data_IF_328458330642
#
_entry.id   IF_328458330642
#
_cell.length_a   1.000
_cell.length_b   1.000
_cell.length_c   1.000
_cell.angle_alpha   90.00
_cell.angle_beta   90.00
_cell.angle_gamma   90.00
#
_symmetry.space_group_name_H-M   'P 1'
#
loop_
_entity.id
_entity.type
_entity.pdbx_description
1 polymer ?
#
# COMPACT_ATOMS: atom_id res chain seq x y z
N UNK A 1 -1.97 31.34 -29.99
CA UNK A 1 -2.99 30.47 -30.79
C UNK A 1 -3.36 30.29 -29.76
N UNK A 2 -4.85 30.92 -28.67
CA UNK A 2 -5.96 30.28 -28.27
C UNK A 2 -6.18 28.87 -29.06
N UNK A 3 -6.68 28.25 -28.38
CA UNK A 3 -7.78 27.23 -28.50
C UNK A 3 -8.71 27.17 -28.18
N UNK A 4 -9.47 27.85 -28.75
CA UNK A 4 -10.92 27.76 -28.60
C UNK A 4 -12.16 26.75 -27.83
N UNK A 5 -13.11 26.70 -27.00
CA UNK A 5 -13.44 24.95 -26.90
C UNK A 5 -14.44 24.92 -27.52
N UNK A 6 -14.08 23.85 -28.43
CA UNK A 6 -15.04 22.96 -29.11
C UNK A 6 -16.03 22.12 -28.51
N UNK A 7 -17.64 22.71 -28.21
CA UNK A 7 -18.64 21.68 -27.87
C UNK A 7 -17.96 19.90 -27.81
N UNK A 8 -17.81 20.13 -26.29
CA UNK A 8 -18.03 19.11 -25.43
C UNK A 8 -19.53 18.04 -26.35
N UNK A 9 -19.40 17.20 -26.99
CA UNK A 9 -20.08 16.08 -27.25
C UNK A 9 -20.25 15.31 -26.47
N UNK A 10 -21.26 15.43 -25.50
CA UNK A 10 -21.94 14.30 -24.42
C UNK A 10 -21.45 12.95 -24.66
N UNK A 11 -20.29 12.40 -24.54
CA UNK A 11 -20.15 10.71 -24.47
C UNK A 11 -21.12 10.56 -23.62
N UNK A 12 -21.99 10.08 -24.23
CA UNK A 12 -23.34 9.16 -23.84
C UNK A 12 -22.23 7.73 -22.28
N UNK A 13 -22.70 7.87 -21.20
CA UNK A 13 -22.06 6.73 -20.45
C UNK A 13 -22.42 5.51 -20.80
N UNK A 14 -21.35 4.76 -21.27
CA UNK A 14 -21.05 3.22 -22.40
C UNK A 14 -21.95 2.52 -21.12
N UNK A 15 -22.91 2.36 -22.28
CA UNK A 15 -24.09 1.44 -20.94
C UNK A 15 -24.06 -0.41 -20.51
N UNK A 16 -24.34 0.00 -19.57
CA UNK A 16 -24.96 -0.86 -18.27
C UNK A 16 -24.50 -2.18 -18.67
N UNK A 17 -23.55 -2.90 -19.10
CA UNK A 17 -22.99 -4.42 -19.39
C UNK A 17 -23.52 -4.88 -17.48
N UNK A 18 -24.74 -5.07 -17.26
CA UNK A 18 -25.31 -5.84 -15.99
C UNK A 18 -25.67 -7.06 -16.30
N UNK A 19 -25.62 -8.18 -15.63
CA UNK A 19 -26.15 -9.42 -16.06
C UNK A 19 -27.55 -8.93 -15.20
N UNK A 20 -28.58 -9.85 -16.28
CA UNK A 20 -29.67 -9.64 -17.19
C UNK A 20 -30.70 -9.75 -15.57
N UNK A 21 -30.52 -10.44 -15.17
CA UNK A 21 -30.96 -11.11 -13.65
C UNK A 21 -30.92 -9.64 -12.80
N UNK A 22 -30.20 -8.71 -12.14
CA UNK A 22 -30.02 -8.07 -11.66
C UNK A 22 -30.81 -7.11 -11.95
N UNK A 23 -31.08 -6.21 -13.63
CA UNK A 23 -31.88 -5.68 -14.07
C UNK A 23 -33.32 -6.12 -13.94
N UNK A 24 -33.78 -7.09 -14.25
CA UNK A 24 -35.05 -8.21 -13.76
C UNK A 24 -35.51 -7.43 -12.20
N UNK A 25 -34.97 -8.09 -11.23
CA UNK A 25 -34.94 -7.63 -9.85
C UNK A 25 -35.00 -6.18 -9.72
N UNK A 26 -34.44 -5.49 -10.65
CA UNK A 26 -34.86 -3.95 -10.03
C UNK A 26 -35.60 -2.92 -10.64
N UNK A 27 -36.91 -4.18 -11.57
CA UNK A 27 -37.60 -3.01 -12.50
C UNK A 27 -38.38 -1.73 -11.88
N UNK A 28 -38.80 -2.10 -10.52
CA UNK A 28 -40.04 -1.38 -9.70
C UNK A 28 -39.16 0.05 -9.02
N UNK A 29 -37.85 -0.13 -8.27
CA UNK A 29 -36.96 1.14 -7.92
C UNK A 29 -36.91 2.32 -9.14
N UNK A 30 -37.07 3.24 -8.74
CA UNK A 30 -36.16 4.79 -8.89
C UNK A 30 -35.05 4.42 -9.32
N UNK A 31 -34.92 5.02 -9.77
CA UNK A 31 -33.53 5.18 -10.43
C UNK A 31 -31.99 5.67 -9.29
N UNK A 32 -32.09 6.58 -8.43
CA UNK A 32 -31.24 6.45 -7.66
C UNK A 32 -30.97 5.43 -6.60
N UNK A 33 -32.23 4.35 -6.28
CA UNK A 33 -32.18 3.52 -5.45
C UNK A 33 -31.65 2.30 -6.26
N UNK A 34 -32.14 2.24 -7.69
CA UNK A 34 -31.38 1.40 -8.19
C UNK A 34 -29.89 1.33 -8.15
N UNK A 35 -29.24 2.59 -8.57
CA UNK A 35 -27.87 2.48 -8.05
C UNK A 35 -26.94 2.14 -6.89
N UNK A 36 -27.78 3.02 -5.72
CA UNK A 36 -27.57 2.20 -4.31
C UNK A 36 -27.36 1.27 -4.48
N UNK A 37 -28.76 0.04 -4.65
CA UNK A 37 -28.78 -1.23 -4.45
C UNK A 37 -27.61 -2.11 -5.35
N UNK A 38 -27.34 -1.01 -6.56
CA UNK A 38 -25.78 -1.87 -7.51
C UNK A 38 -24.52 -1.66 -6.97
N UNK A 39 -24.22 -1.29 -6.37
CA UNK A 39 -23.23 -0.47 -5.53
C UNK A 39 -23.06 -1.58 -4.30
N UNK A 40 -24.01 -1.68 -3.66
CA UNK A 40 -24.28 -2.01 -2.40
C UNK A 40 -23.96 -3.92 -2.43
N UNK A 41 -24.24 -4.31 -3.16
CA UNK A 41 -24.29 -5.89 -3.98
C UNK A 41 -22.46 -5.70 -4.39
N UNK A 42 -22.27 -4.91 -5.11
CA UNK A 42 -20.87 -5.22 -5.42
C UNK A 42 -19.77 -4.86 -4.73
N UNK A 43 -20.09 -4.07 -3.98
CA UNK A 43 -19.43 -3.68 -2.23
C UNK A 43 -19.36 -4.96 -1.70
N UNK A 44 -20.31 -5.58 -1.32
CA UNK A 44 -20.38 -6.87 -0.59
C UNK A 44 -19.66 -8.25 -0.99
N UNK A 45 -20.10 -7.99 -2.54
CA UNK A 45 -19.05 -9.48 -3.06
C UNK A 45 -16.90 -8.82 -3.13
N UNK A 46 -17.27 -7.33 -3.43
CA UNK A 46 -15.57 -7.04 -3.36
C UNK A 46 -15.10 -7.41 -1.79
N UNK A 47 -15.79 -7.36 -0.50
CA UNK A 47 -15.72 -7.01 0.95
C UNK A 47 -15.32 -8.91 0.66
N UNK A 48 -16.10 -9.88 0.27
CA UNK A 48 -16.12 -10.82 0.78
C UNK A 48 -14.81 -11.90 -0.07
N UNK A 49 -14.66 -11.35 -1.33
CA UNK A 49 -13.12 -11.65 -1.96
C UNK A 49 -12.04 -11.01 -1.22
N UNK A 50 -11.79 -9.89 -0.51
CA UNK A 50 -11.15 -9.18 0.11
C UNK A 50 -10.62 -10.10 1.62
N UNK A 51 -11.57 -10.58 1.72
CA UNK A 51 -11.57 -11.49 3.28
C UNK A 51 -11.02 -13.07 3.00
N UNK A 52 -11.27 -13.50 1.56
CA UNK A 52 -10.89 -14.69 0.99
C UNK A 52 -9.42 -14.63 1.00
N UNK A 53 -9.20 -13.59 0.22
CA UNK A 53 -7.36 -13.32 -0.06
C UNK A 53 -6.78 -13.19 1.36
N UNK A 54 -6.94 -12.43 2.34
CA UNK A 54 -6.68 -12.07 3.67
C UNK A 54 -6.48 -13.85 4.19
N UNK A 55 -7.01 -14.59 3.90
CA UNK A 55 -7.59 -16.14 4.34
C UNK A 55 -6.30 -16.69 4.17
N UNK A 56 -5.97 -16.28 2.54
CA UNK A 56 -4.79 -17.29 1.44
C UNK A 56 -3.52 -17.11 2.17
N UNK A 57 -3.19 -16.02 3.21
CA UNK A 57 -1.91 -15.58 3.62
C UNK A 57 -1.54 -14.92 3.31
N UNK A 58 0.16 -14.19 3.64
CA UNK A 58 1.12 -13.28 3.15
C UNK A 58 1.57 -13.19 1.82
N UNK A 59 1.79 -14.52 1.46
CA UNK A 59 2.33 -14.74 0.36
C UNK A 59 1.72 -14.15 -1.26
N UNK A 60 0.41 -15.03 -0.91
CA UNK A 60 -0.68 -14.47 -2.12
C UNK A 60 -0.74 -12.89 -1.73
N UNK A 61 -1.13 -12.45 -0.74
CA UNK A 61 -1.44 -11.17 -0.70
C UNK A 61 -0.15 -10.21 -1.11
N UNK A 62 1.04 -10.74 -1.03
CA UNK A 62 2.30 -9.94 -1.85
C UNK A 62 1.94 -10.18 -3.27
N UNK A 63 1.39 -11.74 -3.72
CA UNK A 63 1.53 -11.81 -5.03
C UNK A 63 0.04 -10.84 -5.79
N UNK A 64 -0.93 -10.73 -5.14
CA UNK A 64 -1.82 -9.72 -5.28
C UNK A 64 -1.50 -8.37 -5.55
N UNK A 65 -0.85 -7.74 -4.51
CA UNK A 65 -0.20 -6.52 -4.51
C UNK A 65 0.72 -6.46 -5.98
N UNK A 66 2.07 -7.06 -6.31
CA UNK A 66 2.21 -7.01 -7.42
C UNK A 66 1.39 -7.06 -8.94
N UNK A 67 0.51 -7.87 -8.96
CA UNK A 67 -0.61 -7.43 -10.26
C UNK A 67 -1.17 -6.58 -10.17
N UNK A 68 -2.09 -6.11 -9.15
CA UNK A 68 -2.52 -4.72 -8.86
C UNK A 68 -1.40 -3.52 -9.36
N UNK A 69 -0.15 -3.71 -8.97
CA UNK A 69 0.76 -3.00 -9.36
C UNK A 69 0.99 -2.97 -10.99
N UNK A 70 1.42 -4.10 -11.48
CA UNK A 70 1.29 -4.40 -12.78
C UNK A 70 0.31 -3.61 -13.81
N UNK A 71 -0.84 -3.80 -13.49
CA UNK A 71 -2.17 -2.98 -13.97
C UNK A 71 -2.33 -1.95 -13.84
N UNK A 72 -2.02 -1.06 -12.57
CA UNK A 72 -2.16 0.54 -12.38
C UNK A 72 -0.81 0.53 -13.34
N UNK A 73 0.19 0.41 -13.37
CA UNK A 73 1.06 1.15 -14.01
C UNK A 73 0.89 0.81 -15.69
N UNK A 74 0.24 -0.17 -16.40
CA UNK A 74 -0.32 -0.23 -17.34
C UNK A 74 -1.81 0.66 -17.55
N UNK A 75 -2.37 0.52 -16.68
CA UNK A 75 -3.28 1.50 -17.13
C UNK A 75 -2.61 3.01 -17.33
N UNK A 76 -1.86 3.43 -16.53
CA UNK A 76 -1.58 5.15 -16.39
C UNK A 76 -0.53 4.90 -18.04
N UNK A 77 0.64 4.24 -17.93
CA UNK A 77 0.93 4.02 -19.26
C UNK A 77 0.43 4.28 -20.67
N UNK A 78 -0.89 3.45 -20.53
CA UNK A 78 -2.15 3.35 -21.55
C UNK A 78 -2.31 4.69 -22.03
N UNK A 79 -2.94 5.77 -20.89
CA UNK A 79 -3.50 6.69 -21.07
C UNK A 79 -2.62 7.84 -21.29
N UNK A 80 -1.06 7.55 -21.26
CA UNK A 80 0.31 8.49 -22.12
C UNK A 80 -0.01 7.93 -22.96
N UNK A 81 -0.36 7.22 -24.28
CA UNK A 81 0.36 6.61 -25.40
C UNK A 81 -1.37 7.59 -25.96
N UNK A 82 -2.55 7.01 -25.26
CA UNK A 82 -3.72 7.65 -25.85
C UNK A 82 -3.39 8.77 -26.31
N UNK A 83 -3.24 9.70 -24.75
CA UNK A 83 -3.42 10.95 -25.26
C UNK A 83 -2.29 11.67 -26.05
N UNK A 84 -0.82 10.97 -26.22
CA UNK A 84 -0.15 11.85 -27.07
C UNK A 84 0.24 11.20 -28.57
N UNK A 85 -0.74 10.26 -29.04
CA UNK A 85 -0.96 9.69 -30.33
C UNK A 85 -0.22 8.57 -30.67
N UNK A 86 1.09 7.97 -29.83
CA UNK A 86 2.38 7.62 -29.92
C UNK A 86 2.19 5.80 -30.44
N UNK A 87 1.42 6.04 -31.97
CA UNK A 87 1.15 4.53 -32.05
C UNK A 87 1.93 4.15 -33.23
N UNK A 88 3.15 4.79 -33.73
CA UNK A 88 3.96 4.69 -35.08
C UNK A 88 5.09 3.97 -33.92
N UNK A 89 4.93 3.87 -32.91
CA UNK A 89 6.85 3.34 -32.22
C UNK A 89 6.65 1.91 -31.29
N UNK A 90 6.50 0.92 -31.73
CA UNK A 90 6.17 -0.69 -30.98
C UNK A 90 7.43 -0.70 -30.29
N UNK A 91 8.47 -0.28 -30.88
CA UNK A 91 9.80 -0.75 -30.02
C UNK A 91 9.61 -0.09 -28.58
N UNK A 92 9.67 1.21 -28.93
CA UNK A 92 9.32 2.04 -27.82
C UNK A 92 8.47 1.88 -26.54
N UNK A 93 7.57 1.59 -26.97
CA UNK A 93 6.23 1.19 -26.41
C UNK A 93 6.85 0.02 -25.43
N UNK A 94 7.53 -1.16 -25.82
CA UNK A 94 7.79 -2.23 -24.98
C UNK A 94 8.55 -1.84 -24.38
N UNK A 95 9.95 -1.07 -24.51
CA UNK A 95 11.14 -0.70 -24.01
C UNK A 95 10.46 0.58 -22.75
N UNK A 96 9.76 1.26 -23.03
CA UNK A 96 9.37 2.38 -22.39
C UNK A 96 8.41 1.55 -20.79
N UNK A 97 7.45 1.01 -21.39
CA UNK A 97 6.43 0.38 -20.47
C UNK A 97 7.08 -1.05 -19.59
N UNK A 98 7.41 -2.15 -20.04
CA UNK A 98 7.66 -3.26 -19.56
C UNK A 98 8.95 -3.40 -19.13
N UNK A 99 10.10 -3.04 -19.83
CA UNK A 99 11.37 -3.62 -19.39
C UNK A 99 11.69 -2.54 -18.00
N UNK A 100 11.21 -1.59 -18.32
CA UNK A 100 11.87 -0.07 -16.96
C UNK A 100 11.16 -0.75 -16.08
N UNK A 101 9.68 -1.02 -15.98
CA UNK A 101 9.04 -1.69 -14.92
C UNK A 101 9.83 -2.92 -14.25
N UNK A 102 10.30 -4.03 -15.23
CA UNK A 102 11.04 -5.09 -14.53
C UNK A 102 12.30 -4.62 -13.85
N UNK A 103 12.77 -3.46 -13.99
CA UNK A 103 14.37 -3.28 -13.57
C UNK A 103 13.80 -2.62 -12.01
N UNK A 104 12.94 -1.82 -12.24
CA UNK A 104 12.43 -1.21 -11.05
C UNK A 104 12.37 -1.97 -10.10
N UNK A 105 11.29 -2.91 -10.51
CA UNK A 105 10.45 -4.17 -9.85
C UNK A 105 11.63 -5.11 -8.91
N UNK A 106 12.79 -5.24 -9.85
CA UNK A 106 13.83 -6.39 -9.74
C UNK A 106 15.12 -5.95 -8.44
N UNK A 107 15.12 -4.22 -8.47
CA UNK A 107 15.72 -3.81 -8.02
C UNK A 107 15.01 -3.68 -6.16
N UNK A 108 13.63 -3.31 -6.19
CA UNK A 108 13.20 -2.99 -4.90
C UNK A 108 12.37 -4.29 -4.37
N UNK A 109 12.13 -4.79 -5.03
CA UNK A 109 11.39 -6.74 -4.54
C UNK A 109 12.62 -7.28 -4.08
N UNK A 110 14.04 -7.73 -4.98
CA UNK A 110 15.10 -7.90 -5.06
C UNK A 110 15.76 -7.55 -3.34
N UNK A 111 15.83 -6.44 -3.08
CA UNK A 111 16.28 -5.88 -1.63
C UNK A 111 15.38 -6.56 -0.15
N UNK A 112 13.84 -6.05 -0.68
CA UNK A 112 12.72 -6.46 0.32
C UNK A 112 13.27 -8.65 0.22
N UNK A 113 13.36 -8.97 -0.60
CA UNK A 113 13.30 -10.82 -0.37
C UNK A 113 14.39 -10.97 -0.10
N UNK A 114 16.02 -10.65 -0.20
CA UNK A 114 17.26 -10.65 0.81
C UNK A 114 16.99 -9.74 2.15
N UNK A 115 16.48 -8.75 2.59
CA UNK A 115 16.03 -8.66 3.92
C UNK A 115 14.94 -9.58 4.59
N UNK A 116 14.26 -10.16 3.87
CA UNK A 116 13.03 -10.60 4.86
C UNK A 116 13.60 -12.16 5.06
N UNK A 117 14.04 -12.40 3.60
CA UNK A 117 14.08 -14.28 3.47
C UNK A 117 15.85 -14.36 3.20
N UNK A 118 16.53 -13.76 3.99
CA UNK A 118 17.87 -14.03 4.16
C UNK A 118 18.38 -15.06 4.31
N UNK A 119 17.96 -16.13 4.94
CA UNK A 119 18.34 -17.34 5.01
C UNK A 119 17.75 -18.66 4.08
N UNK A 120 16.61 -18.04 3.36
CA UNK A 120 16.24 -18.50 2.27
C UNK A 120 17.29 -18.29 1.37
N UNK A 121 17.64 -17.16 0.92
CA UNK A 121 18.61 -16.95 -0.12
C UNK A 121 20.00 -17.28 -0.10
N UNK A 122 20.31 -17.24 1.03
CA UNK A 122 21.57 -18.13 1.37
C UNK A 122 21.63 -19.44 1.24
N UNK A 123 20.48 -20.32 1.31
CA UNK A 123 20.89 -21.97 0.87
C UNK A 123 21.05 -22.10 -0.18
N UNK A 124 20.16 -21.29 -1.59
CA UNK A 124 20.48 -22.08 -2.81
C UNK A 124 21.17 -20.68 -3.50
N UNK A 125 22.43 -21.98 -4.26
CA UNK A 125 23.80 -21.42 -4.69
C UNK A 125 23.03 -19.68 -5.81
N UNK A 126 22.07 -20.21 -6.52
CA UNK A 126 21.70 -19.28 -7.81
C UNK A 126 21.51 -17.90 -7.20
N UNK A 127 20.09 -17.83 -6.02
CA UNK A 127 19.75 -17.30 -5.06
C UNK A 127 20.68 -16.51 -4.38
N UNK A 128 21.93 -17.00 -4.22
CA UNK A 128 22.81 -16.09 -3.32
C UNK A 128 23.85 -15.41 -3.92
N UNK A 129 23.90 -16.08 -5.51
CA UNK A 129 24.82 -14.85 -6.32
C UNK A 129 24.11 -13.79 -6.76
N UNK A 130 22.83 -14.02 -7.05
CA UNK A 130 22.26 -12.94 -7.38
C UNK A 130 21.57 -11.92 -6.85
N UNK A 131 21.60 -12.65 -4.86
CA UNK A 131 21.25 -11.60 -4.11
C UNK A 131 23.04 -10.48 -4.25
N UNK A 132 24.00 -11.21 -4.34
CA UNK A 132 25.61 -10.79 -3.76
C UNK A 132 25.47 -9.57 -4.83
N UNK A 133 25.17 -9.63 -6.07
CA UNK A 133 25.39 -8.72 -7.14
C UNK A 133 24.24 -8.01 -7.17
N UNK A 134 23.08 -8.14 -6.25
CA UNK A 134 21.70 -7.87 -6.85
C UNK A 134 22.04 -6.35 -7.33
N UNK A 135 22.49 -5.14 -6.22
CA UNK A 135 22.53 -3.89 -6.71
C UNK A 135 23.33 -3.59 -8.20
N UNK A 136 24.32 -4.30 -8.62
CA UNK A 136 25.03 -4.18 -9.73
C UNK A 136 24.54 -4.36 -10.78
N UNK A 137 23.83 -5.70 -10.62
CA UNK A 137 22.74 -6.00 -11.92
C UNK A 137 21.47 -5.26 -12.12
N UNK A 138 21.25 -4.69 -10.98
CA UNK A 138 19.85 -3.41 -11.14
C UNK A 138 20.46 -2.49 -12.15
N UNK A 139 21.75 -1.59 -11.25
CA UNK A 139 22.07 -1.00 -12.11
C UNK A 139 22.51 -1.51 -13.48
N UNK A 140 23.24 -2.09 -14.11
CA UNK A 140 23.19 -2.72 -15.31
C UNK A 140 22.18 -2.49 -16.13
N UNK A 141 20.90 -3.14 -15.80
CA UNK A 141 19.90 -3.65 -16.38
C UNK A 141 19.29 -2.19 -16.61
N UNK A 142 19.36 -1.24 -15.22
CA UNK A 142 18.82 0.29 -15.89
C UNK A 142 19.55 1.15 -16.93
N UNK A 143 21.08 0.72 -16.92
CA UNK A 143 21.93 1.34 -18.06
C UNK A 143 21.50 0.85 -19.13
N UNK A 144 21.21 0.06 -19.06
CA UNK A 144 20.93 -1.08 -20.45
C UNK A 144 19.54 -0.62 -20.83
N UNK A 145 18.76 -0.31 -20.39
CA UNK A 145 17.29 0.30 -20.70
C UNK A 145 17.62 1.67 -21.21
N UNK A 146 18.56 2.79 -20.35
CA UNK A 146 18.27 3.91 -20.93
C UNK A 146 19.44 4.61 -22.15
N UNK A 147 20.28 3.16 -22.67
CA UNK A 147 21.04 3.04 -23.60
C UNK A 147 20.57 2.80 -24.73
N UNK A 148 18.99 1.76 -24.41
CA UNK A 148 18.21 0.90 -25.57
C UNK A 148 17.40 2.34 -25.66
N UNK A 149 17.02 3.35 -25.22
CA UNK A 149 16.32 4.36 -24.65
C UNK A 149 16.27 5.35 -25.75
N UNK A 150 17.93 5.27 -25.92
CA UNK A 150 18.81 6.47 -26.77
C UNK A 150 19.24 6.53 -28.09
N UNK A 151 19.20 5.03 -28.10
CA UNK A 151 19.38 4.05 -29.60
C UNK A 151 17.76 4.35 -30.21
N UNK A 152 16.87 4.26 -28.98
CA UNK A 152 15.69 4.31 -29.71
C UNK A 152 14.80 5.59 -30.33
N UNK A 153 16.20 6.68 -30.44
CA UNK A 153 15.00 8.22 -31.01
C UNK A 153 15.44 8.42 -32.12
N UNK A 154 14.28 8.80 -32.48
CA UNK A 154 13.63 9.13 -33.51
C UNK A 154 13.57 10.33 -34.27
N UNK A 155 14.35 10.79 -35.12
CA UNK A 155 14.17 12.87 -35.85
C UNK A 155 12.59 12.68 -35.98
N UNK A 156 12.45 13.85 -35.49
CA UNK A 156 10.93 14.46 -35.89
C UNK A 156 10.15 14.38 -34.50
N UNK A 157 10.61 13.16 -33.58
CA UNK A 157 9.54 12.42 -32.59
C UNK A 157 10.46 12.82 -30.74
N UNK A 158 11.57 13.42 -31.05
CA UNK A 158 12.16 13.40 -29.79
C UNK A 158 11.38 14.20 -28.43
N UNK A 159 10.84 15.12 -28.42
CA UNK A 159 10.07 15.96 -27.91
C UNK A 159 9.02 15.09 -26.82
N UNK A 160 8.56 14.17 -27.85
CA UNK A 160 7.40 13.21 -27.60
C UNK A 160 8.00 11.80 -27.09
N UNK A 161 9.25 11.38 -27.44
CA UNK A 161 9.61 10.43 -26.92
C UNK A 161 10.86 10.96 -25.51
N UNK A 162 11.13 12.16 -24.81
CA UNK A 162 11.41 12.39 -23.66
C UNK A 162 9.99 12.29 -22.80
N UNK A 163 8.93 13.26 -23.44
CA UNK A 163 7.47 13.23 -22.29
C UNK A 163 7.37 11.68 -21.75
N UNK A 164 7.29 10.94 -23.01
CA UNK A 164 7.32 9.60 -22.41
C UNK A 164 8.32 8.85 -21.52
N UNK A 165 9.12 8.81 -21.65
CA UNK A 165 10.28 8.64 -20.86
C UNK A 165 10.12 9.36 -19.42
N UNK A 166 9.75 10.40 -19.74
CA UNK A 166 9.32 11.18 -17.49
C UNK A 166 8.30 10.96 -17.42
N UNK A 167 7.10 10.58 -18.41
CA UNK A 167 5.76 10.18 -17.92
C UNK A 167 6.04 8.65 -17.02
N UNK A 168 6.81 7.78 -17.58
CA UNK A 168 7.05 6.39 -17.36
C UNK A 168 8.10 6.36 -16.09
N UNK A 169 9.07 6.78 -15.76
CA UNK A 169 9.94 7.14 -14.58
C UNK A 169 9.12 7.63 -13.73
N UNK A 170 7.91 8.78 -13.95
CA UNK A 170 7.55 9.53 -12.85
C UNK A 170 6.24 8.32 -12.61
N UNK A 171 5.50 7.76 -13.44
CA UNK A 171 4.56 6.48 -12.92
C UNK A 171 5.55 5.58 -12.48
N UNK A 172 6.57 4.99 -12.59
CA UNK A 172 7.36 4.18 -11.69
C UNK A 172 7.64 4.51 -10.55
N UNK A 173 8.12 5.87 -10.40
CA UNK A 173 8.18 6.55 -8.77
C UNK A 173 6.99 6.27 -8.15
N UNK A 174 6.09 6.94 -8.66
CA UNK A 174 4.57 6.67 -7.95
C UNK A 174 4.10 4.95 -7.97
N UNK A 175 3.88 4.32 -9.04
CA UNK A 175 3.54 2.96 -8.85
C UNK A 175 4.00 2.08 -8.17
N UNK A 176 5.38 1.63 -8.39
CA UNK A 176 6.51 0.41 -7.68
C UNK A 176 6.82 1.27 -6.42
N UNK A 177 7.13 2.43 -5.67
CA UNK A 177 7.42 2.83 -5.07
C UNK A 177 6.45 2.55 -3.46
N UNK A 178 5.33 2.83 -4.02
CA UNK A 178 4.17 2.55 -3.04
C UNK A 178 4.02 0.92 -2.86
N UNK A 179 3.92 -0.05 -3.70
CA UNK A 179 3.42 -1.21 -3.95
C UNK A 179 4.91 -2.19 -3.20
N UNK A 180 5.91 -1.33 -2.64
CA UNK A 180 6.81 -1.85 -2.36
C UNK A 180 6.93 -1.44 -0.68
N UNK A 181 6.20 0.05 -0.34
CA UNK A 181 5.93 0.16 0.69
C UNK A 181 4.74 -0.62 1.58
N UNK A 182 4.16 -0.94 0.46
CA UNK A 182 2.63 -1.85 0.98
C UNK A 182 3.35 -3.14 1.57
N UNK A 183 4.01 -3.83 0.84
CA UNK A 183 4.98 -5.05 0.69
C UNK A 183 5.91 -5.02 2.17
N UNK A 184 6.61 -4.08 2.18
CA UNK A 184 7.44 -3.63 3.54
C UNK A 184 6.34 -3.92 4.56
N UNK A 185 5.42 -2.88 4.55
CA UNK A 185 4.39 -2.69 5.66
C UNK A 185 3.43 -4.09 5.82
N UNK A 186 3.20 -5.11 5.09
CA UNK A 186 2.65 -6.71 4.98
C UNK A 186 3.92 -7.64 6.03
N UNK A 187 5.02 -7.46 5.62
CA UNK A 187 6.09 -8.02 5.88
C UNK A 187 6.17 -7.92 7.89
N UNK A 188 6.24 -6.67 8.25
CA UNK A 188 6.21 -6.25 9.40
C UNK A 188 4.97 -6.49 10.61
N UNK A 189 3.75 -7.02 9.89
CA UNK A 189 2.45 -7.83 10.32
C UNK A 189 1.17 -7.50 9.51
N UNK A 190 0.62 -8.60 8.86
CA UNK A 190 -0.61 -8.21 8.57
C UNK A 190 -1.35 -6.71 9.03
N UNK A 191 -1.49 -6.45 9.94
CA UNK A 191 -2.51 -5.69 11.13
C UNK A 191 -1.84 -4.36 10.36
N UNK A 192 -0.48 -4.26 10.09
CA UNK A 192 0.16 -2.68 9.56
C UNK A 192 -0.03 -2.67 7.71
N UNK A 193 -1.13 -3.89 7.44
CA UNK A 193 -2.00 -3.94 5.89
C UNK A 193 -3.28 -3.90 6.37
N UNK A 194 -4.03 -4.44 7.13
CA UNK A 194 -5.21 -4.48 6.88
C UNK A 194 -6.38 -3.44 7.62
N UNK A 195 -5.47 -2.91 8.47
CA UNK A 195 -6.30 -1.53 9.37
C UNK A 195 -6.19 -0.87 8.56
N UNK A 196 -5.05 -0.23 7.96
CA UNK A 196 -5.11 0.96 6.77
C UNK A 196 -5.97 1.01 5.82
N UNK A 197 -5.67 0.09 5.18
CA UNK A 197 -6.52 -0.65 3.65
C UNK A 197 -7.98 -0.22 4.29
N UNK A 198 -8.92 -0.84 5.44
CA UNK A 198 -9.91 -1.04 5.86
C UNK A 198 -10.69 0.14 6.62
N UNK A 199 -9.55 1.54 6.92
CA UNK A 199 -9.79 2.60 7.37
C UNK A 199 -10.45 3.33 6.46
N UNK A 200 -9.19 3.57 5.06
CA UNK A 200 -9.60 3.82 3.89
C UNK A 200 -11.10 3.94 3.42
N UNK A 201 -11.52 2.57 2.93
CA UNK A 201 -12.78 1.52 2.71
C UNK A 201 -13.71 2.06 3.12
N UNK A 202 -13.49 2.19 4.75
CA UNK A 202 -14.79 2.56 5.86
C UNK A 202 -15.03 3.97 5.16
N UNK A 203 -13.89 5.00 5.45
CA UNK A 203 -14.27 6.34 5.36
C UNK A 203 -14.99 6.34 3.99
N UNK A 204 -14.80 5.73 3.00
CA UNK A 204 -15.35 6.23 1.44
C UNK A 204 -16.55 6.05 1.29
N UNK A 205 -16.97 4.48 2.19
CA UNK A 205 -18.30 4.16 2.32
C UNK A 205 -19.21 4.63 3.18
N UNK A 206 -18.88 5.20 4.19
CA UNK A 206 -18.97 6.37 5.32
C UNK A 206 -19.38 7.73 5.10
N UNK A 207 -18.39 8.46 4.43
CA UNK A 207 -18.87 9.54 3.53
C UNK A 207 -19.43 9.75 2.54
N UNK A 208 -19.68 8.63 1.74
CA UNK A 208 -20.77 8.21 0.75
C UNK A 208 -21.87 8.33 1.47
N UNK A 209 -22.86 7.47 2.28
CA UNK A 209 -24.14 7.47 3.49
C UNK A 209 -24.18 8.33 4.05
N UNK A 210 -23.12 9.37 4.96
CA UNK A 210 -23.57 10.32 5.29
C UNK A 210 -23.58 11.70 4.60
N UNK A 211 -22.73 11.83 3.29
CA UNK A 211 -23.31 12.74 1.77
C UNK A 211 -24.69 11.94 1.82
N UNK A 212 -25.47 10.91 1.23
CA UNK A 212 -26.69 10.50 1.07
C UNK A 212 -27.66 11.25 1.55
N UNK A 213 -27.52 11.33 3.22
CA UNK A 213 -28.65 11.44 3.73
C UNK A 213 -28.48 12.90 4.38
N UNK A 214 -27.18 13.58 4.64
CA UNK A 214 -27.35 14.87 5.22
C UNK A 214 -26.18 15.61 4.45
N UNK A 215 -25.58 15.20 3.27
CA UNK A 215 -24.96 15.86 2.18
C UNK A 215 -25.75 17.62 1.72
N UNK A 216 -25.33 18.71 1.80
CA UNK A 216 -25.90 20.02 1.37
C UNK A 216 -24.51 20.69 0.93
N UNK A 217 -23.57 20.74 1.23
CA UNK A 217 -22.24 21.90 0.75
C UNK A 217 -21.38 20.89 0.26
N UNK A 218 -21.25 21.46 -0.94
CA UNK A 218 -19.88 20.85 -1.86
C UNK A 218 -18.49 20.90 -0.94
N UNK A 219 -17.96 20.31 -1.05
CA UNK A 219 -16.24 20.10 -0.64
C UNK A 219 -15.39 21.18 -1.69
N UNK A 220 -15.42 20.27 -2.70
CA UNK A 220 -14.16 21.26 -3.49
C UNK A 220 -15.33 21.42 -4.92
N UNK A 221 -14.84 22.38 -5.79
CA UNK A 221 -15.51 22.24 -7.45
C UNK A 221 -14.95 21.51 -7.99
N UNK A 222 -13.92 20.52 -8.05
CA UNK A 222 -13.62 19.63 -8.66
C UNK A 222 -14.22 18.21 -8.89
N UNK A 223 -15.15 18.08 -7.35
CA UNK A 223 -15.79 16.50 -7.12
C UNK A 223 -16.94 17.75 -6.39
N UNK A 224 -17.41 17.78 -7.14
CA UNK A 224 -19.29 18.79 -6.54
C UNK A 224 -19.87 17.66 -5.77
N UNK A 225 -20.05 15.72 -6.09
CA UNK A 225 -20.42 14.70 -5.22
C UNK A 225 -19.85 14.90 -3.81
N UNK A 226 -18.68 15.27 -3.79
CA UNK A 226 -18.44 15.41 -2.25
C UNK A 226 -18.75 16.14 -1.32
N UNK A 227 -19.57 16.02 0.12
CA UNK A 227 -19.83 16.98 0.54
C UNK A 227 -18.90 17.41 2.47
N UNK A 228 -19.50 18.61 2.74
CA UNK A 228 -18.35 18.79 4.13
C UNK A 228 -19.09 17.60 5.16
N UNK A 229 -20.50 17.60 5.00
CA UNK A 229 -21.13 16.81 6.07
C UNK A 229 -20.79 15.30 5.79
N UNK A 230 -20.43 14.67 4.90
CA UNK A 230 -20.21 13.12 4.35
C UNK A 230 -18.46 13.58 4.87
N UNK A 231 -17.94 14.18 5.13
CA UNK A 231 -16.47 14.19 4.96
C UNK A 231 -16.03 14.11 6.99
N UNK A 232 -16.72 15.32 7.24
CA UNK A 232 -16.89 15.23 9.06
C UNK A 232 -18.03 13.67 9.57
N UNK A 233 -18.43 13.19 8.55
CA UNK A 233 -19.43 12.10 9.34
C UNK A 233 -18.50 10.68 8.95
N UNK A 234 -17.43 10.75 7.79
CA UNK A 234 -17.14 10.04 7.45
C UNK A 234 -15.59 9.76 8.46
N UNK A 235 -14.92 11.08 9.05
CA UNK A 235 -13.90 11.38 9.87
C UNK A 235 -14.55 10.52 11.48
N UNK A 236 -15.62 10.92 12.02
CA UNK A 236 -15.93 10.12 13.17
C UNK A 236 -16.25 8.43 12.93
N UNK A 237 -16.80 8.06 12.34
CA UNK A 237 -17.18 7.02 11.60
C UNK A 237 -15.87 6.22 11.63
N UNK A 238 -14.15 6.62 11.16
CA UNK A 238 -13.54 5.41 10.67
C UNK A 238 -12.96 5.71 11.97
N UNK A 239 -13.10 6.65 12.75
CA UNK A 239 -11.82 6.40 13.80
C UNK A 239 -12.44 5.58 14.81
N UNK A 240 -13.95 5.27 14.83
CA UNK A 240 -14.91 4.05 15.86
C UNK A 240 -14.45 3.21 15.01
N UNK A 241 -14.06 2.56 13.79
CA UNK A 241 -14.14 1.37 13.13
C UNK A 241 -12.80 0.81 13.66
N UNK A 242 -11.77 2.04 13.08
CA UNK A 242 -10.19 1.99 13.56
C UNK A 242 -10.27 1.62 14.69
N UNK A 243 -10.83 2.04 15.73
CA UNK A 243 -10.62 1.27 17.57
C UNK A 243 -11.25 0.29 17.16
N UNK A 244 -12.28 -0.16 16.96
CA UNK A 244 -13.11 -1.80 17.24
C UNK A 244 -12.36 -2.97 16.41
N UNK A 245 -11.55 -2.39 14.86
CA UNK A 245 -11.48 -3.39 14.16
C UNK A 245 -9.41 -3.68 15.04
N UNK A 246 -8.83 -2.53 15.14
CA UNK A 246 -7.80 -2.75 16.13
C UNK A 246 -7.96 -3.67 17.08
N UNK A 247 -8.69 -3.60 18.01
CA UNK A 247 -9.13 -4.48 19.14
C UNK A 247 -9.45 -5.61 18.73
N UNK A 248 -9.98 -6.37 18.18
CA UNK A 248 -10.18 -7.42 17.55
C UNK A 248 -9.03 -7.82 17.27
N UNK A 249 -8.23 -7.60 16.08
CA UNK A 249 -7.21 -8.12 15.36
C UNK A 249 -6.04 -8.19 16.04
N UNK A 250 -5.70 -7.73 17.09
CA UNK A 250 -4.72 -7.65 17.96
C UNK A 250 -4.73 -8.62 18.73
N UNK A 251 -6.36 -9.44 18.73
CA UNK A 251 -6.13 -10.39 19.81
C UNK A 251 -5.48 -11.50 19.02
N UNK A 252 -5.30 -11.69 17.82
CA UNK A 252 -4.97 -12.64 17.01
C UNK A 252 -3.40 -12.78 16.38
N UNK A 253 -2.51 -13.54 16.81
CA UNK A 253 -0.99 -14.04 16.87
C UNK A 253 -1.03 -13.54 14.92
N UNK A 254 -1.64 -13.98 14.39
CA UNK A 254 -1.85 -14.42 12.95
C UNK A 254 -1.39 -13.13 11.82
N UNK A 255 -2.25 -11.99 12.81
CA UNK A 255 -2.46 -10.47 12.44
C UNK A 255 -1.10 -9.78 12.57
N UNK A 256 -0.70 -9.95 13.71
CA UNK A 256 0.21 -9.07 14.70
C UNK A 256 1.66 -9.78 14.33
N UNK A 257 1.86 -10.90 14.06
CA UNK A 257 3.17 -11.53 13.99
C UNK A 257 3.92 -11.50 12.57
N UNK A 258 4.95 -10.87 12.37
CA UNK A 258 6.00 -10.59 10.74
C UNK A 258 5.58 -12.05 10.42
N UNK A 259 6.33 -11.49 9.14
CA UNK A 259 6.29 -13.36 8.37
C UNK A 259 7.49 -13.31 8.29
N UNK A 260 8.06 -14.58 8.80
CA UNK A 260 9.05 -15.31 8.87
C UNK A 260 9.60 -15.99 7.56
N UNK A 261 10.72 -16.72 7.51
CA UNK A 261 10.97 -18.31 6.73
C UNK A 261 11.37 -19.27 7.91
N UNK A 262 10.81 -20.57 8.07
CA UNK A 262 10.97 -21.27 9.43
C UNK A 262 11.74 -22.30 8.08
N UNK A 263 13.21 -22.43 8.29
CA UNK A 263 13.95 -23.42 7.31
C UNK A 263 14.30 -25.07 7.91
N UNK A 264 13.24 -25.40 8.94
CA UNK A 264 12.99 -26.74 9.56
C UNK A 264 11.79 -27.06 8.60
N UNK A 265 10.44 -26.28 8.27
CA UNK A 265 9.59 -27.14 7.67
C UNK A 265 9.55 -26.54 6.01
N UNK A 266 10.66 -25.60 5.99
CA UNK A 266 10.22 -24.72 4.59
C UNK A 266 9.02 -24.06 4.34
N UNK A 267 8.57 -23.42 4.80
CA UNK A 267 7.48 -22.94 4.95
C UNK A 267 7.41 -21.79 5.70
N UNK A 268 6.38 -20.64 5.23
CA UNK A 268 6.15 -19.47 5.96
C UNK A 268 5.12 -19.70 7.21
N UNK A 269 5.92 -18.86 8.02
CA UNK A 269 5.40 -19.19 9.47
C UNK A 269 4.96 -17.67 9.93
N UNK A 270 4.16 -17.38 10.94
CA UNK A 270 3.01 -16.05 11.34
C UNK A 270 3.04 -16.50 12.76
N UNK A 271 3.95 -16.96 13.50
CA UNK A 271 4.28 -17.65 14.89
C UNK A 271 5.01 -16.68 15.43
N UNK A 272 5.15 -15.85 16.54
CA UNK A 272 5.72 -15.02 17.16
C UNK A 272 5.10 -15.18 18.42
N UNK A 273 5.88 -14.56 19.53
CA UNK A 273 5.18 -13.99 20.36
C UNK A 273 5.16 -12.54 20.61
N UNK A 274 4.07 -11.85 20.58
CA UNK A 274 3.79 -11.30 20.21
C UNK A 274 4.37 -9.57 21.45
N UNK A 275 4.46 -8.90 20.38
CA UNK A 275 5.44 -7.58 21.17
C UNK A 275 4.58 -6.98 22.05
N UNK A 276 5.04 -6.28 22.76
CA UNK A 276 4.55 -5.07 24.10
C UNK A 276 3.38 -4.40 23.35
N UNK A 277 3.19 -3.93 22.24
CA UNK A 277 2.34 -3.25 21.86
C UNK A 277 1.20 -4.20 21.44
N UNK A 278 1.02 -5.41 21.43
CA UNK A 278 0.24 -6.03 21.07
C UNK A 278 -0.39 -7.01 22.45
N UNK A 279 -0.03 -6.24 23.62
CA UNK A 279 -0.63 -6.66 24.57
C UNK A 279 -0.92 -5.90 25.60
N UNK A 280 -2.34 -6.74 26.27
CA UNK A 280 -3.32 -5.90 27.47
C UNK A 280 -2.63 -5.33 28.13
N UNK A 281 -2.67 -3.93 28.26
CA UNK A 281 -2.24 -2.73 29.57
C UNK A 281 -3.64 -2.07 29.94
N UNK A 282 -2.97 -2.28 31.52
CA UNK A 282 -4.07 -1.34 32.11
C UNK A 282 -3.77 0.29 32.13
N UNK A 283 -4.59 1.55 31.23
CA UNK A 283 -3.95 3.17 31.35
C UNK A 283 -5.20 3.01 32.60
N UNK A 284 -4.30 4.40 33.24
CA UNK A 284 -5.26 5.06 34.72
C UNK A 284 -5.97 6.20 33.36
N UNK A 285 -7.13 6.57 33.83
CA UNK A 285 -8.10 7.53 33.16
C UNK A 285 -7.57 9.07 33.53
N UNK A 286 -7.11 10.16 32.79
CA UNK A 286 -6.89 11.20 33.27
C UNK A 286 -8.12 12.24 34.43
N UNK A 287 -8.25 12.34 35.09
CA UNK A 287 -8.79 13.22 36.44
C UNK A 287 -10.10 13.64 35.49
N UNK A 288 -9.87 14.38 34.48
CA UNK A 288 -11.10 14.54 33.30
C UNK A 288 -12.12 13.88 32.88
N UNK A 289 -11.90 12.91 32.58
CA UNK A 289 -12.07 11.65 31.87
C UNK A 289 -12.69 10.75 32.79
N UNK A 290 -12.38 10.50 34.07
CA UNK A 290 -12.90 9.94 34.92
C UNK A 290 -14.01 10.26 35.66
N UNK A 291 -14.18 11.66 35.49
CA UNK A 291 -15.26 12.56 36.17
C UNK A 291 -16.46 12.21 35.05
N UNK A 292 -16.39 11.95 33.55
CA UNK A 292 -17.39 12.06 32.45
C UNK A 292 -17.46 10.43 32.51
N UNK A 293 -16.69 9.58 32.55
CA UNK A 293 -17.08 7.89 32.57
C UNK A 293 -17.28 7.16 33.82
N UNK A 294 -16.59 7.73 34.62
CA UNK A 294 -16.69 7.34 36.35
C UNK A 294 -15.82 5.80 36.50
N UNK A 295 -15.11 5.28 34.96
CA UNK A 295 -13.95 4.55 35.18
C UNK A 295 -12.73 4.59 35.39
N UNK A 296 -11.55 4.06 36.26
CA UNK A 296 -10.93 4.31 37.21
C UNK A 296 -9.57 3.90 35.78
N UNK A 297 -10.01 2.30 35.41
CA UNK A 297 -9.03 2.18 34.51
C UNK A 297 -9.53 1.54 33.09
N UNK A 298 -8.66 1.71 32.08
CA UNK A 298 -9.11 0.64 30.84
C UNK A 298 -8.28 -0.06 30.35
N UNK A 299 -8.68 -1.07 29.96
CA UNK A 299 -7.76 -1.92 29.37
C UNK A 299 -7.99 -2.03 28.13
N UNK A 300 -6.87 -1.67 27.04
CA UNK A 300 -6.49 -1.44 25.86
C UNK A 300 -5.03 -2.06 25.05
N UNK A 301 -5.17 -2.17 24.22
CA UNK A 301 -4.09 -2.31 23.35
C UNK A 301 -3.44 -0.97 23.13
N UNK A 302 -2.16 -1.31 23.11
CA UNK A 302 -1.15 0.31 22.88
C UNK A 302 -1.18 0.30 21.24
N UNK A 303 -1.79 -0.60 20.68
CA UNK A 303 -1.53 -0.50 19.35
C UNK A 303 -3.22 0.38 18.70
N UNK A 304 -4.18 0.23 19.64
CA UNK A 304 -5.09 0.83 19.16
C UNK A 304 -5.10 2.48 19.35
N UNK A 305 -4.01 3.30 20.38
CA UNK A 305 -3.84 4.87 19.62
C UNK A 305 -2.98 4.71 18.68
N UNK A 306 -2.37 3.50 18.13
CA UNK A 306 -1.54 3.86 16.79
C UNK A 306 -2.70 3.64 15.49
N UNK A 307 -3.69 2.84 16.01
CA UNK A 307 -5.07 2.99 15.05
C UNK A 307 -5.91 4.77 15.08
N UNK A 308 -5.70 5.50 15.79
CA UNK A 308 -6.46 5.99 16.02
C UNK A 308 -5.76 7.41 14.85
N UNK A 309 -4.17 7.23 15.06
CA UNK A 309 -3.53 7.67 14.30
C UNK A 309 -3.81 7.74 12.64
N UNK A 310 -3.69 6.45 12.36
CA UNK A 310 -4.16 5.74 11.11
C UNK A 310 -5.47 6.29 10.57
N UNK A 311 -6.43 6.02 11.46
CA UNK A 311 -7.79 5.60 10.67
C UNK A 311 -7.92 8.26 10.57
N UNK A 312 -7.51 8.55 11.73
CA UNK A 312 -7.61 10.03 11.57
C UNK A 312 -6.79 10.37 10.16
N UNK A 313 -5.30 10.36 9.93
CA UNK A 313 -4.74 10.08 8.87
C UNK A 313 -5.21 9.40 7.51
N UNK A 314 -6.22 8.58 7.34
CA UNK A 314 -7.13 7.90 6.29
C UNK A 314 -8.23 8.82 5.93
N UNK A 315 -8.53 9.27 6.95
CA UNK A 315 -10.12 10.40 6.99
C UNK A 315 -9.79 11.51 6.47
N UNK A 316 -8.71 12.30 7.05
CA UNK A 316 -8.17 13.98 6.55
C UNK A 316 -7.46 14.15 5.61
N UNK A 317 -6.25 12.73 5.53
CA UNK A 317 -5.15 13.26 4.63
C UNK A 317 -5.44 12.13 3.27
N UNK A 318 -6.00 11.17 3.47
CA UNK A 318 -6.15 9.90 2.76
C UNK A 318 -7.24 10.52 1.37
N UNK A 319 -8.42 11.04 1.69
CA UNK A 319 -8.98 11.46 0.10
C UNK A 319 -8.51 12.54 -0.61
N UNK A 320 -7.41 13.34 -0.10
CA UNK A 320 -6.67 13.85 -1.36
C UNK A 320 -5.88 13.17 -2.13
N UNK A 321 -5.40 11.96 -1.89
CA UNK A 321 -5.12 11.39 -2.90
C UNK A 321 -5.91 10.72 -4.01
N UNK A 322 -7.06 11.03 -3.53
CA UNK A 322 -8.56 11.03 -4.61
C UNK A 322 -8.71 12.20 -5.52
N UNK A 323 -8.78 13.09 -4.48
CA UNK A 323 -8.82 14.69 -5.45
C UNK A 323 -7.50 15.19 -6.39
N UNK A 324 -6.26 14.32 -6.08
CA UNK A 324 -5.15 14.44 -6.99
C UNK A 324 -5.40 13.75 -8.20
N UNK A 325 -5.95 12.66 -7.98
CA UNK A 325 -6.12 11.36 -8.99
C UNK A 325 -7.21 12.01 -10.18
N UNK A 326 -8.42 12.28 -9.53
CA UNK A 326 -9.55 13.30 -9.88
C UNK A 326 -9.17 14.27 -10.50
N UNK A 327 -8.08 15.19 -10.20
CA UNK A 327 -7.98 16.29 -11.17
C UNK A 327 -7.08 15.68 -12.24
N UNK A 328 -6.27 14.77 -11.88
CA UNK A 328 -5.15 14.26 -13.19
C UNK A 328 -5.90 14.02 -14.20
N UNK A 329 -7.31 13.18 -14.20
CA UNK A 329 -8.30 12.82 -15.01
C UNK A 329 -8.82 13.98 -15.79
N UNK A 330 -9.24 14.80 -15.02
CA UNK A 330 -9.95 15.98 -15.83
C UNK A 330 -9.34 16.68 -16.47
N UNK A 331 -7.51 16.91 -16.22
CA UNK A 331 -6.28 17.35 -16.71
C UNK A 331 -6.42 16.47 -18.38
N UNK A 332 -6.58 15.48 -18.52
CA UNK A 332 -6.40 14.64 -19.66
C UNK A 332 -8.10 14.57 -20.20
N UNK A 333 -9.16 15.16 -19.52
CA UNK A 333 -10.04 14.86 -20.69
C UNK A 333 -10.90 13.51 -20.24
N UNK A 334 -10.50 12.72 -19.20
CA UNK A 334 -10.87 11.51 -19.09
C UNK A 334 -11.92 11.66 -17.45
N UNK A 335 -12.75 10.18 -17.42
CA UNK A 335 -13.53 9.93 -16.55
C UNK A 335 -13.03 9.14 -15.11
N UNK A 336 -12.31 8.05 -16.06
CA UNK A 336 -12.00 6.69 -15.32
C UNK A 336 -10.97 6.04 -16.04
N UNK A 337 -9.74 5.69 -15.22
CA UNK A 337 -8.28 5.84 -15.84
C UNK A 337 -8.46 4.18 -16.96
N UNK A 338 -9.20 3.59 -16.52
CA UNK A 338 -9.49 2.48 -17.97
C UNK A 338 -10.85 1.91 -17.45
N UNK A 339 -11.18 0.76 -18.11
CA UNK A 339 -12.85 0.28 -18.06
C UNK A 339 -12.29 -1.32 -17.67
N UNK A 340 -11.16 -1.21 -16.43
CA UNK A 340 -10.73 -2.91 -16.47
C UNK A 340 -11.96 -3.67 -15.72
N UNK A 341 -12.72 -2.76 -14.94
CA UNK A 341 -13.72 -3.42 -13.88
C UNK A 341 -15.16 -2.97 -14.25
N UNK A 342 -16.04 -4.16 -14.96
CA UNK A 342 -17.15 -3.16 -15.23
C UNK A 342 -18.20 -2.55 -14.62
N UNK A 343 -18.64 -1.37 -15.10
CA UNK A 343 -19.17 -0.51 -14.08
C UNK A 343 -18.75 -0.35 -12.89
N UNK A 344 -17.05 -0.19 -12.58
CA UNK A 344 -16.22 0.33 -11.60
C UNK A 344 -15.47 1.15 -12.30
N UNK A 345 -14.83 1.59 -13.09
CA UNK A 345 -13.83 2.11 -13.87
C UNK A 345 -12.41 1.55 -13.66
N UNK A 346 -11.57 1.98 -13.77
CA UNK A 346 -9.81 1.13 -13.31
C UNK A 346 -9.72 0.90 -12.26
N UNK A 347 -8.81 -0.06 -12.37
CA UNK A 347 -8.10 -0.36 -10.70
C UNK A 347 -7.37 0.65 -10.16
N UNK A 348 -6.70 1.40 -10.90
CA UNK A 348 -6.06 3.01 -10.08
C UNK A 348 -6.92 3.92 -9.54
N UNK A 349 -7.71 3.80 -10.11
CA UNK A 349 -9.67 4.45 -9.72
C UNK A 349 -9.64 4.35 -7.79
N UNK A 350 -9.08 2.79 -7.80
CA UNK A 350 -9.50 2.64 -6.65
C UNK A 350 -8.41 2.03 -5.17
N UNK A 351 -7.32 3.01 -5.78
CA UNK A 351 -6.14 2.82 -5.36
C UNK A 351 -5.46 4.06 -4.96
N UNK A 352 -5.88 5.17 -5.66
CA UNK A 352 -5.63 6.49 -5.14
C UNK A 352 -5.49 7.17 -3.93
N UNK A 353 -6.69 6.65 -3.00
CA UNK A 353 -6.38 6.98 -2.06
C UNK A 353 -5.40 6.47 -1.07
N UNK A 354 -5.25 4.91 -1.79
CA UNK A 354 -4.40 4.02 -1.07
C UNK A 354 -2.83 4.15 -1.18
N UNK A 355 -2.45 5.14 -2.29
CA UNK A 355 -1.13 5.85 -2.27
C UNK A 355 -0.72 6.48 -0.96
N UNK A 356 -1.07 7.50 -0.81
CA UNK A 356 -0.98 8.23 0.15
C UNK A 356 -0.68 7.23 1.90
N UNK A 357 -1.83 6.60 1.72
CA UNK A 357 -1.84 5.47 3.12
C UNK A 357 -0.94 4.78 3.08
N UNK A 358 -0.24 3.81 2.13
CA UNK A 358 0.56 3.24 2.17
C UNK A 358 2.42 4.09 2.57
N UNK A 359 2.31 4.73 2.04
CA UNK A 359 3.74 5.89 2.94
C UNK A 359 3.63 6.06 4.23
N UNK A 360 2.48 6.84 4.43
CA UNK A 360 1.92 7.11 5.64
C UNK A 360 2.34 5.85 6.58
N UNK A 361 2.01 5.16 6.62
CA UNK A 361 1.94 4.05 7.43
C UNK A 361 3.40 3.44 7.36
N UNK A 362 4.14 3.30 6.38
CA UNK A 362 5.81 3.32 6.63
C UNK A 362 6.71 4.00 6.97
N UNK A 363 6.09 5.04 6.97
CA UNK A 363 6.95 6.03 7.65
C UNK A 363 6.73 5.98 9.36
N UNK A 364 5.48 5.81 9.45
CA UNK A 364 4.83 5.73 10.95
C UNK A 364 5.51 4.79 11.74
N UNK A 365 5.63 3.67 11.01
CA UNK A 365 6.19 2.52 11.42
C UNK A 365 7.49 2.55 11.59
N UNK A 366 8.27 3.43 11.01
CA UNK A 366 10.05 3.47 10.67
C UNK A 366 10.04 4.49 12.17
N UNK A 367 8.82 5.39 11.98
CA UNK A 367 9.59 7.19 13.42
C UNK A 367 8.90 6.16 14.68
N UNK A 368 7.85 5.33 15.05
CA UNK A 368 7.45 5.53 15.81
C UNK A 368 7.32 4.10 16.78
N UNK A 369 7.38 2.85 15.95
CA UNK A 369 7.75 2.04 16.44
C UNK A 369 8.51 0.69 15.92
N UNK A 370 9.57 1.02 15.01
CA UNK A 370 10.44 -0.14 14.80
C UNK A 370 11.78 0.37 15.38
N UNK A 371 11.64 -0.22 16.43
CA UNK A 371 12.83 -0.84 17.44
C UNK A 371 14.15 -1.74 16.59
N UNK A 372 15.43 -1.60 17.00
CA UNK A 372 16.20 -2.55 16.21
C UNK A 372 15.96 -4.09 17.26
N UNK A 373 15.37 -4.91 15.88
CA UNK A 373 14.76 -6.36 16.14
C UNK A 373 15.92 -7.28 16.79
N UNK A 374 16.11 -7.27 18.34
CA UNK A 374 17.67 -8.27 18.85
C UNK A 374 17.82 -9.82 17.29
N UNK A 375 16.85 -10.58 16.98
CA UNK A 375 17.00 -11.45 16.47
C UNK A 375 17.38 -11.11 14.96
N UNK A 376 17.05 -10.01 14.44
CA UNK A 376 17.64 -9.68 13.07
C UNK A 376 19.17 -9.09 13.07
N UNK A 377 19.32 -8.38 14.55
CA UNK A 377 20.82 -8.11 14.34
C UNK A 377 21.78 -9.47 14.67
N UNK A 378 21.15 -10.13 15.57
CA UNK A 378 22.08 -11.45 15.67
C UNK A 378 21.91 -12.27 14.15
N UNK A 379 20.66 -12.36 13.36
CA UNK A 379 20.92 -12.88 12.28
C UNK A 379 22.25 -12.27 11.39
N UNK A 380 22.14 -11.00 11.58
CA UNK A 380 22.98 -9.83 10.70
C UNK A 380 24.68 -10.16 10.94
N UNK A 381 24.91 -10.31 12.35
CA UNK A 381 25.88 -11.03 12.88
C UNK A 381 26.46 -12.06 12.70
N UNK A 382 25.56 -13.08 12.72
CA UNK A 382 25.98 -14.76 12.23
C UNK A 382 26.33 -14.92 10.41
N UNK A 383 25.69 -13.82 10.33
CA UNK A 383 26.54 -13.67 8.50
C UNK A 383 28.00 -12.97 8.03
N UNK A 384 28.23 -12.41 9.26
CA UNK A 384 29.88 -11.87 9.25
C UNK A 384 30.93 -13.22 9.45
N UNK A 385 32.09 -12.53 8.61
CA UNK A 385 33.72 -13.80 8.99
C UNK A 385 33.73 -13.86 10.47
N UNK A 386 34.29 -15.37 10.79
CA UNK A 386 34.40 -15.48 12.14
C UNK A 386 35.22 -14.44 12.83
N UNK A 387 36.24 -13.68 12.20
CA UNK A 387 36.95 -13.32 13.07
C UNK A 387 36.31 -11.55 13.92
N UNK A 388 35.34 -11.04 12.44
CA UNK A 388 34.67 -10.08 12.69
C UNK A 388 33.36 -10.26 13.33
N UNK A 389 33.01 -11.58 13.55
CA UNK A 389 31.70 -12.11 14.96
C UNK A 389 32.71 -12.06 16.56
N UNK A 390 33.74 -12.47 16.76
CA UNK A 390 34.73 -12.46 17.64
C UNK A 390 34.77 -10.95 17.78
N UNK A 391 35.41 -10.23 17.32
CA UNK A 391 35.73 -8.78 17.40
C UNK A 391 34.70 -7.60 18.23
N UNK A 392 33.08 -8.15 17.60
CA UNK A 392 31.90 -7.49 17.71
C UNK A 392 31.70 -8.43 19.50
N UNK A 393 31.90 -9.37 19.70
CA UNK A 393 31.38 -10.40 20.38
C UNK A 393 32.52 -9.37 21.68
N UNK A 394 33.74 -9.57 21.30
CA UNK A 394 34.93 -8.82 22.70
C UNK A 394 34.03 -7.07 22.39
N UNK A 395 33.58 -6.70 21.95
CA UNK A 395 33.63 -4.79 22.39
C UNK A 395 32.11 -4.95 23.17
N UNK A 396 31.19 -5.78 22.67
CA UNK A 396 29.82 -6.16 23.46
C UNK A 396 30.26 -6.01 25.01
N UNK A 397 31.13 -7.51 25.07
CA UNK A 397 31.64 -7.72 26.59
C UNK A 397 32.09 -6.56 27.23
N UNK A 398 33.20 -5.57 26.38
CA UNK A 398 33.83 -5.03 27.15
C UNK A 398 32.80 -3.42 27.79
N UNK A 399 31.70 -3.48 26.81
CA UNK A 399 30.79 -2.33 26.74
C UNK A 399 29.81 -2.64 28.14
N UNK A 400 29.08 -4.20 27.78
CA UNK A 400 28.45 -4.85 28.95
C UNK A 400 29.40 -4.52 30.98
N UNK A 401 30.45 -5.20 30.70
CA UNK A 401 31.23 -5.06 31.86
C UNK A 401 31.65 -3.24 32.11
N UNK A 402 31.62 -2.64 31.13
CA UNK A 402 31.59 -1.03 31.35
C UNK A 402 30.45 -0.48 32.61
N UNK A 403 29.43 -0.82 31.74
CA UNK A 403 28.06 -1.08 32.24
C UNK A 403 27.59 -1.58 33.55
N UNK A 404 28.45 -2.50 34.30
CA UNK A 404 28.62 -3.19 35.34
C UNK A 404 27.46 -4.57 35.43
N UNK A 405 26.80 -5.15 33.93
CA UNK A 405 26.04 -5.91 33.88
C UNK A 405 26.56 -7.46 34.08
N UNK A 406 28.21 -7.13 33.87
CA UNK A 406 28.71 -8.23 33.90
C UNK A 406 29.75 -8.25 35.00
N UNK A 407 29.52 -9.44 35.49
CA UNK A 407 31.01 -9.09 36.45
C UNK A 407 32.49 -9.82 35.90
N UNK A 408 33.58 -8.76 35.78
CA UNK A 408 35.02 -9.06 35.44
C UNK A 408 35.24 -10.51 35.70
N UNK A 409 34.71 -11.13 36.34
CA UNK A 409 35.42 -12.80 37.35
C UNK A 409 34.77 -13.87 36.32
N UNK A 410 34.09 -14.16 35.62
CA UNK A 410 33.83 -15.01 34.40
C UNK A 410 34.80 -15.39 33.63
N UNK A 411 36.37 -14.93 34.14
CA UNK A 411 37.60 -15.40 32.95
C UNK A 411 38.19 -17.10 33.55
N UNK A 412 37.98 -17.43 34.70
CA UNK A 412 38.55 -18.80 34.95
C UNK A 412 37.36 -20.04 35.10
N UNK A 413 36.81 -20.47 33.78
CA UNK A 413 36.78 -22.12 34.03
C UNK A 413 37.18 -22.55 32.37
#
# INVERSE_FOLDING_TARGET
NEIKPDTVTDVQPGANETPEVLNKALSGLSSRWKIFFKRRVLTLAMICFFFIIIYLGPMVLMMIVLCVQIKCFQEIITIGYSVYHSYHLPWFRTLSGEYFLLCVNYFFYGETVTDYFFTLVQREEPLRILSKYHRFISFALYLTGFCMFVLSLVKKHYRLQFYMFGWTHVTLLIVVTQSHLIIHNLFEGMIWFIVPISCVICNDIMAYMFGFFFGRTPLIKLSPKKTWEGFIGGFFSTVVFGLLLSYVMAGYRYFVCPVEFNSDSNSFTVDCEPSELFQLHNYGLPSVVQSAIGWKTIHMYPFQIHSVALSAFASLIGPFGGFFASGFKRAFKIKDFANTIPGHGGIMDRFDCQYIMATFVNVYIASFIRGPNPSKVMQQLLALRLDQQLQIFNTLKSHLIEKGLLSASEEVA
#
